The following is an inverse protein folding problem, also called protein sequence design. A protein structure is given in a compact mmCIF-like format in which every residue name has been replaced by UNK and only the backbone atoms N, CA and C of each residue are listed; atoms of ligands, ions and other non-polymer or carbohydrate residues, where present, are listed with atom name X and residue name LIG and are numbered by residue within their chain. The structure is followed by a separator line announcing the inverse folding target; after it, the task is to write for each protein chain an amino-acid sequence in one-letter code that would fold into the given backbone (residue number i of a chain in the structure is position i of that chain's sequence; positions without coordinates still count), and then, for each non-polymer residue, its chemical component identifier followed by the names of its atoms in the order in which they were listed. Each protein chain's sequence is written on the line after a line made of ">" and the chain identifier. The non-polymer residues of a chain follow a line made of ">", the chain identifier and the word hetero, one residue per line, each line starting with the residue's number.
data_IF_985287205146
#
_entry.id   IF_985287205146
#
_cell.length_a   1.000
_cell.length_b   1.000
_cell.length_c   1.000
_cell.angle_alpha   90.00
_cell.angle_beta   90.00
_cell.angle_gamma   90.00
#
_symmetry.space_group_name_H-M   'P 1'
#
loop_
_entity.id
_entity.type
_entity.pdbx_description
1 polymer ?
#
# COMPACT_ATOMS: atom_id res chain seq x y z
N UNK A 1 -13.16 10.76 -39.65
CA UNK A 1 -12.77 10.61 -38.26
C UNK A 1 -12.62 9.44 -37.57
N UNK A 2 -11.94 9.74 -36.49
CA UNK A 2 -10.88 8.68 -35.87
C UNK A 2 -12.26 8.20 -34.57
N UNK A 3 -11.82 7.08 -34.39
CA UNK A 3 -12.62 6.72 -32.85
C UNK A 3 -12.02 6.48 -32.04
N UNK A 4 -12.08 6.99 -31.11
CA UNK A 4 -11.42 6.57 -29.58
C UNK A 4 -12.53 5.77 -28.61
N UNK A 5 -11.81 5.02 -27.54
CA UNK A 5 -12.47 4.60 -26.40
C UNK A 5 -11.84 5.19 -25.33
N UNK A 6 -12.67 5.37 -23.97
CA UNK A 6 -12.54 5.93 -23.42
C UNK A 6 -13.23 5.65 -22.07
N UNK A 7 -12.83 5.19 -21.20
CA UNK A 7 -12.92 4.62 -19.54
C UNK A 7 -12.54 5.49 -18.17
N UNK A 8 -13.35 6.07 -17.09
CA UNK A 8 -12.96 6.19 -16.15
C UNK A 8 -12.82 5.48 -14.83
N UNK A 9 -11.64 5.14 -14.48
CA UNK A 9 -11.43 4.45 -13.39
C UNK A 9 -10.82 5.47 -11.84
N UNK A 10 -11.90 5.17 -10.73
CA UNK A 10 -10.96 5.15 -9.52
C UNK A 10 -10.44 4.06 -9.22
N UNK A 11 -9.28 4.41 -8.42
CA UNK A 11 -8.13 3.51 -8.19
C UNK A 11 -7.61 4.46 -6.81
N UNK A 12 -7.66 3.40 -5.61
CA UNK A 12 -6.72 3.48 -4.65
C UNK A 12 -5.88 2.62 -3.64
N UNK A 13 -4.72 2.90 -3.67
CA UNK A 13 -3.38 2.11 -3.52
C UNK A 13 -3.60 1.91 -1.64
N UNK A 14 -2.62 0.80 -1.28
CA UNK A 14 -2.88 0.59 0.23
C UNK A 14 -2.20 1.28 0.99
N UNK A 15 -2.97 2.20 2.15
CA UNK A 15 -2.57 2.81 3.02
C UNK A 15 -1.28 2.84 4.01
N UNK A 16 -0.76 1.44 3.66
CA UNK A 16 0.47 1.17 4.87
C UNK A 16 -0.25 0.70 6.35
N UNK A 17 0.52 -0.03 6.80
CA UNK A 17 0.53 -0.10 8.03
C UNK A 17 1.02 0.65 9.09
N UNK A 18 0.18 1.23 10.45
CA UNK A 18 0.44 1.87 11.62
C UNK A 18 1.80 0.82 12.02
N UNK A 19 2.78 1.78 12.69
CA UNK A 19 3.78 1.65 13.95
C UNK A 19 3.40 1.08 14.97
N UNK A 20 4.17 0.55 15.58
CA UNK A 20 4.21 0.37 17.06
C UNK A 20 4.25 0.97 17.91
N UNK A 21 3.66 1.66 19.40
CA UNK A 21 4.30 1.87 20.38
C UNK A 21 4.50 1.00 21.42
N UNK A 22 5.70 0.66 21.63
CA UNK A 22 5.72 -0.45 22.87
C UNK A 22 7.20 -0.35 23.30
N UNK A 23 7.12 -0.69 24.45
CA UNK A 23 8.62 -0.66 25.47
C UNK A 23 8.57 -1.81 25.88
N UNK A 24 10.18 -2.53 25.68
CA UNK A 24 10.67 -3.44 26.42
C UNK A 24 9.90 -3.97 27.76
N UNK A 25 9.96 -5.23 28.23
CA UNK A 25 8.90 -5.55 29.91
C UNK A 25 10.00 -6.61 29.87
N UNK A 26 10.89 -6.77 30.93
CA UNK A 26 11.69 -7.48 31.89
C UNK A 26 11.97 -7.14 33.32
N UNK A 27 11.65 -8.48 34.14
CA UNK A 27 12.27 -8.95 35.13
C UNK A 27 12.98 -8.08 35.77
N UNK A 28 13.24 -7.20 36.32
CA UNK A 28 14.73 -6.59 36.78
C UNK A 28 14.89 -5.38 36.26
N UNK A 29 14.26 -4.90 35.25
CA UNK A 29 14.54 -3.52 34.31
C UNK A 29 13.10 -2.53 34.91
N UNK A 30 13.54 -1.59 35.39
CA UNK A 30 11.83 -1.03 35.90
C UNK A 30 11.50 0.02 34.29
N UNK A 31 12.55 0.35 33.33
CA UNK A 31 12.02 1.26 32.20
C UNK A 31 12.74 0.72 31.12
N UNK A 32 12.37 -0.71 30.60
CA UNK A 32 13.08 -0.59 29.19
C UNK A 32 12.94 0.09 28.15
N UNK A 33 13.60 0.42 27.43
CA UNK A 33 14.11 1.13 26.05
C UNK A 33 12.68 1.07 25.35
N UNK A 34 12.31 1.34 24.39
CA UNK A 34 11.59 1.44 23.47
C UNK A 34 12.23 0.15 22.39
N UNK A 35 10.89 -0.63 22.07
CA UNK A 35 10.92 -1.66 21.30
C UNK A 35 9.66 -1.89 20.09
N UNK A 36 8.93 -0.65 19.89
CA UNK A 36 8.15 -0.82 18.59
C UNK A 36 8.93 -0.52 17.48
N UNK A 37 7.98 -1.62 16.48
CA UNK A 37 8.67 -1.27 15.19
C UNK A 37 7.90 -0.15 14.62
N UNK A 38 8.35 -0.10 13.13
CA UNK A 38 7.80 0.50 12.43
C UNK A 38 6.70 -0.37 11.10
N UNK A 39 5.77 0.78 10.57
CA UNK A 39 4.91 0.15 9.78
C UNK A 39 5.27 -0.13 8.74
N UNK A 40 4.57 -0.79 8.04
CA UNK A 40 4.78 -1.32 6.51
C UNK A 40 4.14 -0.30 5.93
N UNK A 41 4.93 -1.08 4.33
CA UNK A 41 4.70 -0.05 3.29
C UNK A 41 2.93 0.17 2.43
N UNK A 42 2.44 0.84 1.97
CA UNK A 42 1.40 1.08 1.27
C UNK A 42 1.70 0.12 0.11
N UNK A 43 0.27 -0.30 -0.43
CA UNK A 43 0.59 -1.06 -2.13
C UNK A 43 0.62 -0.16 -2.98
N UNK A 44 1.51 -0.24 -4.01
CA UNK A 44 1.06 0.56 -5.30
C UNK A 44 0.26 0.15 -6.33
N UNK A 45 -0.23 1.09 -6.85
CA UNK A 45 -1.49 1.10 -8.59
C UNK A 45 -0.26 0.94 -9.70
N UNK A 46 -0.06 0.13 -10.46
CA UNK A 46 0.36 0.41 -11.88
C UNK A 46 -0.38 -0.20 -12.97
N UNK A 47 -0.49 1.00 -14.02
CA UNK A 47 -1.21 0.13 -15.35
C UNK A 47 -0.35 -0.62 -16.54
N UNK A 48 -0.68 -1.51 -16.63
CA UNK A 48 0.42 -2.32 -17.24
C UNK A 48 -0.19 -2.35 -18.75
N UNK A 49 0.26 -2.38 -19.77
CA UNK A 49 0.23 -2.66 -21.05
C UNK A 49 0.15 -3.90 -21.41
N UNK A 50 -0.85 -4.70 -22.15
CA UNK A 50 -0.53 -5.58 -22.91
C UNK A 50 -0.95 -5.82 -24.21
N UNK A 51 -0.48 -6.06 -24.91
CA UNK A 51 -0.57 -6.57 -26.77
C UNK A 51 -1.68 -7.13 -26.89
N UNK A 52 -2.32 -8.17 -26.08
CA UNK A 52 -3.84 -9.05 -26.05
C UNK A 52 -4.71 -8.25 -25.73
N UNK A 53 -4.82 -7.10 -25.51
CA UNK A 53 -5.68 -6.18 -24.61
C UNK A 53 -6.27 -5.17 -25.85
N UNK A 54 -7.04 -5.07 -26.68
CA UNK A 54 -7.76 -4.55 -27.36
C UNK A 54 -9.27 -3.77 -26.90
N UNK A 55 -9.25 -3.34 -26.00
CA UNK A 55 -10.26 -2.03 -25.60
C UNK A 55 -9.95 -2.00 -23.98
N UNK A 56 -10.94 -1.26 -23.86
CA UNK A 56 -11.13 -0.68 -22.31
C UNK A 56 -12.47 -1.11 -21.49
N UNK A 57 -12.99 -2.20 -22.09
CA UNK A 57 -14.29 -2.77 -21.74
C UNK A 57 -13.94 -3.82 -20.41
N UNK A 58 -14.90 -4.26 -19.67
CA UNK A 58 -14.69 -4.81 -18.36
C UNK A 58 -15.02 -6.63 -19.24
#
# INVERSE_FOLDING_TARGET
>A
MAFADEVKIYVKAGDGGDGLVSFHRERGIPHGGPDGGDGGDGGSIYVVADHNEHSLAP
#
